data_IF_696446989856
#
_entry.id   IF_696446989856
#
_cell.length_a   1.000
_cell.length_b   1.000
_cell.length_c   1.000
_cell.angle_alpha   90.00
_cell.angle_beta   90.00
_cell.angle_gamma   90.00
#
_symmetry.space_group_name_H-M   'P 1'
#
loop_
_entity.id
_entity.type
_entity.pdbx_description
1 polymer ?
#
# COMPACT_ATOMS: atom_id res chain seq x y z
N UNK A 1 1.08 -46.14 -16.30
CA UNK A 1 2.08 -46.04 -15.33
C UNK A 1 3.30 -44.94 -15.65
N UNK A 2 2.46 -43.99 -15.28
CA UNK A 2 3.58 -42.89 -15.16
C UNK A 2 3.29 -42.03 -14.27
N UNK A 3 3.35 -42.35 -12.63
CA UNK A 3 3.69 -41.06 -11.03
C UNK A 3 4.77 -40.01 -11.29
N UNK A 4 4.65 -38.99 -11.95
CA UNK A 4 5.19 -37.89 -11.88
C UNK A 4 5.21 -37.01 -10.62
N UNK A 5 6.30 -37.78 -9.59
CA UNK A 5 6.70 -37.22 -8.35
C UNK A 5 7.68 -36.06 -8.48
N UNK A 6 6.66 -34.84 -8.04
CA UNK A 6 7.32 -33.24 -7.95
C UNK A 6 7.28 -33.18 -6.98
N UNK A 7 8.58 -34.06 -6.56
CA UNK A 7 10.01 -34.34 -5.27
C UNK A 7 10.30 -32.44 -5.03
N UNK A 8 9.79 -31.91 -4.30
CA UNK A 8 10.59 -31.17 -3.52
C UNK A 8 12.13 -30.90 -2.98
N UNK A 9 13.21 -31.09 -4.04
CA UNK A 9 14.48 -31.25 -3.76
C UNK A 9 15.25 -30.62 -2.22
N UNK A 10 14.57 -31.21 -1.19
CA UNK A 10 15.03 -30.57 0.00
C UNK A 10 16.92 -30.06 -0.21
N UNK A 11 17.21 -28.86 0.10
CA UNK A 11 18.31 -28.48 0.17
C UNK A 11 19.22 -28.86 1.17
N UNK A 12 20.79 -29.06 1.12
CA UNK A 12 21.58 -29.32 2.06
C UNK A 12 21.63 -28.28 2.97
N UNK A 13 22.10 -28.54 4.06
CA UNK A 13 22.41 -27.15 5.19
C UNK A 13 23.61 -26.30 4.50
N UNK A 14 24.67 -26.51 3.97
CA UNK A 14 25.42 -25.93 3.12
C UNK A 14 25.02 -24.96 2.07
N UNK A 15 23.91 -25.56 1.34
CA UNK A 15 23.16 -24.81 0.30
C UNK A 15 22.45 -23.76 0.66
N UNK A 16 21.61 -24.01 2.24
CA UNK A 16 20.61 -23.12 2.76
C UNK A 16 21.60 -21.94 3.22
N UNK A 17 22.64 -21.83 3.75
CA UNK A 17 23.41 -21.23 4.34
C UNK A 17 24.42 -19.92 3.27
N UNK A 18 24.77 -20.79 2.30
CA UNK A 18 24.75 -20.11 0.56
C UNK A 18 23.59 -19.48 0.54
N UNK A 19 22.76 -19.99 0.15
CA UNK A 19 21.81 -18.76 -0.25
C UNK A 19 21.19 -17.71 0.57
N UNK A 20 21.07 -17.93 2.18
CA UNK A 20 21.09 -16.79 3.02
C UNK A 20 22.13 -16.05 2.95
N UNK A 21 23.55 -16.11 2.89
CA UNK A 21 24.14 -15.66 2.70
C UNK A 21 24.22 -14.50 1.53
N UNK A 22 23.67 -15.28 0.08
CA UNK A 22 23.51 -14.70 -0.96
C UNK A 22 21.87 -13.42 -0.61
N UNK A 23 21.51 -14.11 -0.33
CA UNK A 23 19.87 -13.12 -0.04
C UNK A 23 20.43 -11.89 0.81
N UNK A 24 21.25 -12.46 2.22
CA UNK A 24 21.82 -11.19 2.87
C UNK A 24 22.22 -9.98 2.35
N UNK A 25 23.09 -10.36 1.41
CA UNK A 25 24.15 -9.63 0.54
C UNK A 25 23.26 -8.84 -0.58
N UNK A 26 22.42 -9.51 -1.37
CA UNK A 26 21.62 -8.64 -2.43
C UNK A 26 20.71 -7.76 -1.21
N UNK A 27 20.24 -7.74 -0.36
CA UNK A 27 19.40 -6.85 1.09
C UNK A 27 20.63 -5.63 1.21
N UNK A 28 21.44 -6.33 1.69
CA UNK A 28 22.53 -5.18 1.79
C UNK A 28 23.06 -4.11 1.01
N UNK A 29 23.24 -4.83 -0.42
CA UNK A 29 22.95 -3.81 -1.48
C UNK A 29 21.75 -2.84 -2.17
N UNK A 30 21.03 -3.52 -2.12
CA UNK A 30 19.29 -2.87 -1.75
C UNK A 30 19.20 -1.72 -1.00
N UNK A 31 19.63 -2.11 0.21
CA UNK A 31 19.38 -0.55 1.16
C UNK A 31 20.33 0.49 1.16
N UNK A 32 21.76 -0.30 0.47
CA UNK A 32 22.47 0.93 0.34
C UNK A 32 22.42 1.81 -1.27
N UNK A 33 21.70 1.18 -1.79
CA UNK A 33 20.95 1.75 -2.96
C UNK A 33 20.09 2.77 -2.73
N UNK A 34 18.92 2.27 -1.82
CA UNK A 34 18.05 2.89 -0.98
C UNK A 34 18.52 4.42 -1.00
N UNK A 35 19.01 4.35 0.55
CA UNK A 35 20.43 4.97 1.38
C UNK A 35 21.00 6.33 0.71
N UNK A 36 21.64 5.63 -1.17
CA UNK A 36 22.13 6.78 -1.81
C UNK A 36 21.23 7.36 -2.30
N UNK A 37 20.29 6.75 -2.67
CA UNK A 37 18.93 7.69 -3.66
C UNK A 37 17.80 8.30 -2.43
N UNK A 38 17.83 8.01 -1.44
CA UNK A 38 16.82 9.05 -0.60
C UNK A 38 17.94 10.21 -0.35
N UNK A 39 19.25 9.90 -0.37
CA UNK A 39 20.04 11.29 -0.05
C UNK A 39 19.99 12.03 -1.77
N UNK A 40 20.16 11.25 -2.58
CA UNK A 40 19.72 11.90 -3.83
C UNK A 40 18.53 12.44 -3.83
N UNK A 41 17.80 12.20 -3.34
CA UNK A 41 15.86 12.78 -3.69
C UNK A 41 16.28 13.83 -2.57
N UNK A 42 16.56 13.68 -1.17
CA UNK A 42 16.57 15.17 -0.40
C UNK A 42 17.26 15.89 -0.98
N UNK A 43 18.53 15.54 -1.78
CA UNK A 43 19.51 16.73 -2.01
C UNK A 43 18.48 17.44 -3.25
N UNK A 44 18.05 16.98 -4.56
CA UNK A 44 17.17 16.98 -5.09
C UNK A 44 15.91 18.40 -4.33
N UNK A 45 15.24 17.73 -3.77
CA UNK A 45 14.17 18.28 -2.43
C UNK A 45 14.92 19.69 -2.21
N UNK A 46 15.88 19.89 -1.19
CA UNK A 46 16.56 21.16 -0.61
C UNK A 46 17.18 22.08 -1.99
N UNK A 47 17.52 21.38 -3.35
CA UNK A 47 17.54 22.60 -4.24
C UNK A 47 16.46 23.23 -4.49
N UNK A 48 15.65 22.61 -4.59
CA UNK A 48 14.39 23.24 -5.06
C UNK A 48 13.74 24.22 -4.19
N UNK A 49 13.30 24.05 -2.84
CA UNK A 49 13.04 24.43 -1.66
C UNK A 49 14.87 26.21 -1.38
N UNK A 50 15.81 25.68 -2.04
CA UNK A 50 16.52 26.90 -2.22
C UNK A 50 15.90 27.84 -3.63
N UNK A 51 15.60 27.29 -4.00
CA UNK A 51 14.83 27.88 -5.54
C UNK A 51 13.28 28.81 -5.34
N UNK A 52 12.91 28.06 -4.40
CA UNK A 52 11.52 28.85 -4.24
C UNK A 52 11.99 30.07 -3.22
N UNK A 53 12.75 29.48 -2.25
CA UNK A 53 13.14 30.82 -1.31
C UNK A 53 13.50 32.07 -2.03
N UNK A 54 14.41 31.75 -3.19
CA UNK A 54 15.05 32.76 -4.44
C UNK A 54 14.00 33.54 -4.83
N UNK A 55 12.91 32.82 -5.09
CA UNK A 55 11.91 33.89 -5.70
C UNK A 55 10.96 34.37 -4.91
N UNK A 56 11.05 34.11 -3.61
CA UNK A 56 10.09 34.82 -2.66
C UNK A 56 11.04 36.34 -1.67
N UNK A 57 12.13 36.45 -2.27
CA UNK A 57 12.85 37.46 -1.76
C UNK A 57 13.29 38.95 -2.71
N UNK A 58 11.80 39.05 -2.89
CA UNK A 58 11.30 40.62 -3.38
C UNK A 58 10.46 41.45 -2.51
N UNK A 59 11.19 42.46 -2.46
CA UNK A 59 11.09 43.62 -1.45
C UNK A 59 9.59 44.32 -1.05
N UNK A 60 9.16 44.49 0.20
CA UNK A 60 8.27 44.93 0.85
C UNK A 60 7.85 46.81 0.11
N UNK A 61 6.42 46.23 -0.64
CA UNK A 61 6.14 47.31 -1.33
C UNK A 61 4.65 47.21 -0.47
N UNK A 62 3.99 48.91 -0.45
CA UNK A 62 2.88 49.22 0.66
C UNK A 62 1.69 48.56 0.39
N UNK A 63 0.55 48.73 0.75
CA UNK A 63 -0.59 47.85 0.45
C UNK A 63 -1.23 48.66 -0.72
N UNK A 64 -1.51 48.10 -1.35
CA UNK A 64 -2.52 48.13 -3.16
C UNK A 64 -3.74 47.35 -2.52
N UNK A 65 -4.69 47.77 -2.66
CA UNK A 65 -6.30 46.80 -2.93
C UNK A 65 -6.31 46.30 -4.50
N UNK A 66 -6.73 45.07 -4.51
CA UNK A 66 -6.12 44.23 -5.93
C UNK A 66 -7.50 42.47 -5.25
N UNK A 67 -8.35 42.70 -5.41
CA UNK A 67 -8.80 41.11 -5.23
C UNK A 67 -8.21 40.57 -6.27
N UNK A 68 -7.66 40.51 -6.73
CA UNK A 68 -7.00 39.77 -8.38
C UNK A 68 -5.99 38.23 -8.36
N UNK A 69 -5.03 38.66 -6.89
CA UNK A 69 -4.01 37.78 -6.71
C UNK A 69 -4.00 36.21 -6.27
N UNK A 70 -5.75 35.94 -5.81
CA UNK A 70 -6.84 35.08 -5.67
C UNK A 70 -6.70 34.01 -6.38
N UNK A 71 -7.59 34.93 -7.92
CA UNK A 71 -7.79 33.84 -8.90
C UNK A 71 -6.66 33.30 -9.73
N UNK A 72 -5.62 34.12 -9.90
CA UNK A 72 -4.26 34.09 -10.76
C UNK A 72 -3.65 32.43 -9.92
N UNK A 73 -3.17 32.62 -8.66
CA UNK A 73 -2.79 31.28 -7.83
C UNK A 73 -3.79 30.04 -7.97
N UNK A 74 -5.54 30.39 -7.77
CA UNK A 74 -6.34 29.12 -8.13
C UNK A 74 -6.23 28.71 -9.28
N UNK A 75 -5.93 29.59 -10.40
CA UNK A 75 -6.17 28.79 -11.99
C UNK A 75 -4.72 27.88 -12.22
N UNK A 76 -3.37 28.59 -11.55
CA UNK A 76 -1.90 28.01 -11.43
C UNK A 76 -2.07 26.11 -11.37
N UNK A 77 -2.92 26.04 -9.26
CA UNK A 77 -3.52 25.09 -9.07
C UNK A 77 -4.02 24.24 -10.08
N UNK A 78 -4.87 24.43 -10.51
CA UNK A 78 -6.33 23.98 -11.21
C UNK A 78 -5.02 23.37 -12.23
N UNK A 79 -4.55 24.63 -13.27
CA UNK A 79 -3.55 23.93 -14.41
C UNK A 79 -2.94 22.85 -14.12
N UNK A 80 -2.08 22.95 -13.00
CA UNK A 80 -1.49 22.00 -12.31
C UNK A 80 -1.67 20.36 -12.47
N UNK A 81 -3.13 20.61 -11.64
CA UNK A 81 -4.20 19.09 -10.96
C UNK A 81 -4.60 18.61 -11.91
N UNK A 82 -5.11 19.26 -13.11
CA UNK A 82 -5.53 19.55 -14.82
C UNK A 82 -4.26 18.23 -15.53
N UNK A 83 -2.94 19.05 -15.65
CA UNK A 83 -2.31 18.34 -16.33
C UNK A 83 -1.42 17.18 -15.84
N UNK A 84 -1.61 17.18 -14.29
CA UNK A 84 -1.07 15.99 -14.15
C UNK A 84 -2.30 14.39 -13.78
N UNK A 85 -3.22 14.90 -13.89
CA UNK A 85 -4.79 14.07 -14.02
C UNK A 85 -5.05 13.25 -15.06
N UNK A 86 -4.20 14.22 -16.33
CA UNK A 86 -4.33 13.79 -17.82
C UNK A 86 -3.04 12.75 -17.99
N UNK A 87 -1.79 13.69 -17.34
CA UNK A 87 -0.47 12.81 -17.48
C UNK A 87 -0.69 11.01 -16.63
N UNK A 88 -1.56 10.96 -15.79
CA UNK A 88 -1.96 10.08 -14.61
C UNK A 88 -3.27 8.77 -15.82
N UNK A 89 -3.94 9.23 -16.27
CA UNK A 89 -4.76 8.70 -17.46
C UNK A 89 -4.09 8.45 -18.88
N UNK A 90 -3.60 9.25 -19.26
CA UNK A 90 -2.91 9.05 -21.11
C UNK A 90 -1.42 8.53 -20.82
N UNK A 91 -0.62 9.02 -19.34
CA UNK A 91 0.48 9.07 -19.96
C UNK A 91 0.77 7.44 -19.01
N UNK A 92 0.38 7.39 -17.80
CA UNK A 92 0.20 6.02 -16.68
C UNK A 92 -0.84 5.14 -17.23
N UNK A 93 -1.33 5.28 -17.73
CA UNK A 93 -2.95 4.78 -18.01
C UNK A 93 -3.94 3.90 -16.83
N UNK A 94 -4.01 4.83 -16.02
CA UNK A 94 -5.59 5.34 -14.77
C UNK A 94 -6.91 5.20 -15.60
N UNK A 95 -7.41 4.12 -14.91
CA UNK A 95 -8.32 3.30 -15.76
C UNK A 95 -9.92 4.80 -15.73
N UNK A 96 -9.49 5.55 -14.03
CA UNK A 96 -10.50 6.04 -13.65
C UNK A 96 -10.13 7.35 -13.21
N UNK A 97 -10.63 7.81 -14.91
CA UNK A 97 -10.91 9.85 -14.36
C UNK A 97 -10.76 10.84 -13.12
N UNK A 98 -11.60 10.57 -12.44
CA UNK A 98 -12.02 10.71 -11.62
C UNK A 98 -11.02 10.19 -10.10
N UNK A 99 -10.80 9.08 -10.20
CA UNK A 99 -9.75 9.15 -9.04
C UNK A 99 -8.34 9.72 -9.49
N UNK A 100 -8.40 9.80 -10.64
CA UNK A 100 -6.63 10.18 -10.83
C UNK A 100 -7.01 12.00 -10.81
N UNK A 101 -7.99 12.47 -10.70
CA UNK A 101 -8.26 14.17 -10.73
C UNK A 101 -8.11 14.39 -9.52
N UNK A 102 -8.92 13.13 -8.20
CA UNK A 102 -8.47 12.92 -6.91
C UNK A 102 -7.27 13.29 -6.13
N UNK A 103 -6.26 12.08 -7.05
CA UNK A 103 -5.32 11.91 -6.59
C UNK A 103 -4.20 13.49 -6.83
N UNK A 104 -4.07 13.62 -8.29
CA UNK A 104 -3.55 14.63 -8.72
C UNK A 104 -3.98 16.28 -7.85
N UNK A 105 -5.18 16.18 -7.66
CA UNK A 105 -5.70 17.38 -6.88
C UNK A 105 -5.17 16.91 -5.24
N UNK A 106 -5.05 15.97 -4.80
CA UNK A 106 -4.39 15.52 -3.35
C UNK A 106 -2.82 15.96 -2.97
N UNK A 107 -2.06 15.05 -3.94
CA UNK A 107 -1.18 15.61 -4.37
C UNK A 107 -0.38 16.85 -4.61
N UNK A 108 -1.06 17.46 -5.25
CA UNK A 108 -0.53 19.20 -5.89
C UNK A 108 -1.27 19.68 -4.47
N UNK A 109 -1.91 19.86 -3.92
CA UNK A 109 -2.21 20.29 -2.72
C UNK A 109 -1.65 20.26 -0.84
N UNK A 110 -1.20 18.78 -1.24
CA UNK A 110 0.14 18.41 0.12
C UNK A 110 1.53 18.74 -0.71
N UNK A 111 1.49 19.37 -1.59
CA UNK A 111 3.09 19.85 -2.12
C UNK A 111 3.52 19.00 -2.46
N UNK A 112 3.50 17.75 -2.55
CA UNK A 112 4.07 16.29 -2.10
C UNK A 112 5.21 16.22 -4.05
N UNK A 113 6.24 15.66 -3.30
CA UNK A 113 7.27 15.56 -4.35
C UNK A 113 6.66 14.89 -5.95
N UNK A 114 5.67 13.91 -5.65
CA UNK A 114 5.36 12.94 -6.81
C UNK A 114 3.95 13.92 -7.53
N UNK A 115 3.72 15.08 -6.98
CA UNK A 115 3.28 15.99 -7.97
C UNK A 115 3.98 16.21 -9.82
N UNK A 116 5.15 16.25 -9.35
CA UNK A 116 5.87 15.95 -10.46
C UNK A 116 5.50 14.92 -11.26
N UNK A 117 5.41 14.91 -12.66
CA UNK A 117 4.65 13.48 -14.07
C UNK A 117 6.55 12.69 -13.54
N UNK A 118 7.50 12.82 -13.75
CA UNK A 118 8.53 12.44 -13.78
C UNK A 118 8.90 11.21 -12.65
N UNK A 119 9.12 12.39 -11.28
CA UNK A 119 8.93 11.39 -10.17
C UNK A 119 7.97 10.26 -9.73
N UNK A 120 6.41 10.73 -9.82
CA UNK A 120 5.26 9.94 -9.91
C UNK A 120 5.65 8.75 -10.63
N UNK A 121 6.39 8.52 -12.19
CA UNK A 121 6.36 7.82 -12.66
C UNK A 121 7.10 6.71 -12.39
N UNK A 122 8.42 7.55 -12.10
CA UNK A 122 9.58 6.64 -11.37
C UNK A 122 9.47 5.89 -10.02
N UNK A 123 8.61 6.27 -9.33
CA UNK A 123 8.22 5.83 -8.13
C UNK A 123 7.39 4.90 -8.18
N UNK A 124 6.18 4.68 -9.21
CA UNK A 124 5.03 4.16 -9.76
C UNK A 124 5.79 2.49 -10.62
N UNK A 125 6.71 2.77 -11.64
CA UNK A 125 7.65 1.72 -11.74
C UNK A 125 8.60 1.25 -10.64
N UNK A 126 8.95 2.04 -9.76
CA UNK A 126 9.60 1.08 -8.92
C UNK A 126 8.83 0.19 -7.70
N UNK A 127 7.67 0.72 -7.62
CA UNK A 127 6.79 -0.02 -6.39
C UNK A 127 6.47 -1.33 -7.66
N UNK A 128 6.48 -0.87 -8.54
CA UNK A 128 5.57 -2.13 -9.83
C UNK A 128 7.18 -3.32 -9.94
N UNK A 129 8.48 -3.18 -10.05
CA UNK A 129 9.51 -4.00 -9.84
C UNK A 129 9.52 -4.42 -8.26
N UNK A 130 9.17 -3.93 -7.53
CA UNK A 130 9.07 -4.02 -5.88
C UNK A 130 7.83 -5.28 -5.48
N UNK A 131 6.63 -4.97 -5.93
CA UNK A 131 5.72 -5.80 -5.92
C UNK A 131 5.67 -6.98 -6.34
N UNK A 132 5.70 -6.99 -7.15
CA UNK A 132 6.21 -7.95 -8.80
C UNK A 132 4.86 -9.00 -9.00
N UNK A 133 4.01 -8.63 -8.58
CA UNK A 133 2.92 -9.66 -8.34
C UNK A 133 1.97 -9.77 -9.87
N UNK A 134 1.88 -10.66 -10.53
CA UNK A 134 1.43 -11.18 -11.81
C UNK A 134 0.21 -10.46 -12.26
N UNK A 135 -0.94 -10.95 -10.90
CA UNK A 135 -2.30 -9.87 -10.87
C UNK A 135 -2.47 -8.55 -9.86
N UNK A 136 -1.56 -7.82 -10.13
CA UNK A 136 -1.41 -6.49 -9.03
C UNK A 136 -1.44 -5.51 -10.23
N UNK A 137 -2.43 -4.27 -10.14
CA UNK A 137 -2.24 -3.38 -10.66
C UNK A 137 -1.63 -2.12 -9.54
N UNK A 138 -0.64 -1.93 -10.07
CA UNK A 138 0.09 -1.03 -8.73
C UNK A 138 -0.60 0.33 -9.11
N UNK A 139 -0.83 1.19 -10.21
CA UNK A 139 -1.91 2.18 -10.43
C UNK A 139 -2.92 2.28 -9.92
N UNK A 140 -3.99 1.23 -10.11
CA UNK A 140 -5.18 1.21 -9.58
C UNK A 140 -4.94 1.11 -7.65
N UNK A 141 -3.31 0.87 -7.40
CA UNK A 141 -3.28 0.54 -6.26
C UNK A 141 -3.09 2.07 -5.24
N UNK A 142 -2.18 3.03 -6.28
CA UNK A 142 -1.91 4.44 -5.78
C UNK A 142 -3.28 4.91 -5.51
N UNK A 143 -3.80 4.72 -6.72
CA UNK A 143 -5.30 5.56 -7.09
C UNK A 143 -6.32 5.39 -6.11
N UNK A 144 -6.76 3.83 -5.54
CA UNK A 144 -6.60 3.82 -4.17
C UNK A 144 -6.80 4.46 -3.04
N UNK A 145 -5.32 4.28 -2.61
CA UNK A 145 -4.74 5.37 -1.70
C UNK A 145 -3.36 5.63 -2.01
N UNK A 146 -3.17 7.11 -2.31
CA UNK A 146 -2.31 8.17 -2.17
C UNK A 146 -0.68 7.53 -1.49
N UNK A 147 -1.21 7.16 0.07
CA UNK A 147 -0.17 6.64 1.08
C UNK A 147 0.46 5.38 0.84
N UNK A 148 0.46 4.51 -0.38
CA UNK A 148 1.06 3.63 -1.23
C UNK A 148 2.85 4.16 -2.08
N UNK A 149 2.51 5.45 -2.04
CA UNK A 149 3.55 6.27 -2.26
C UNK A 149 4.40 6.75 -2.02
N UNK A 150 4.28 6.46 -0.27
CA UNK A 150 5.47 7.46 0.66
C UNK A 150 6.17 5.60 1.43
N UNK A 151 5.50 4.61 1.32
CA UNK A 151 6.46 3.43 1.14
C UNK A 151 7.32 3.19 0.91
N UNK A 152 8.47 3.00 1.52
CA UNK A 152 9.57 2.53 1.19
C UNK A 152 9.61 1.02 0.51
N UNK A 153 10.78 0.87 0.15
CA UNK A 153 10.56 -0.72 -0.98
C UNK A 153 11.28 -1.61 0.06
N UNK A 154 11.70 -1.41 1.30
CA UNK A 154 12.17 -2.04 1.87
C UNK A 154 11.43 -2.99 2.56
N UNK A 155 10.55 -1.78 3.27
CA UNK A 155 8.68 -2.27 4.25
C UNK A 155 8.02 -2.50 3.19
N UNK A 156 7.27 -2.38 1.64
CA UNK A 156 6.92 -2.90 1.26
C UNK A 156 7.00 -4.62 1.00
N UNK A 157 8.35 -4.57 0.16
CA UNK A 157 8.93 -6.37 0.19
C UNK A 157 8.87 -7.22 1.30
N UNK A 158 9.56 -6.52 2.85
CA UNK A 158 8.82 -7.45 4.12
C UNK A 158 7.75 -7.72 4.34
N UNK A 159 6.23 -6.64 4.05
CA UNK A 159 5.36 -6.55 3.90
C UNK A 159 4.37 -7.72 3.23
N UNK A 160 5.22 -7.53 1.87
CA UNK A 160 4.75 -8.51 1.08
C UNK A 160 5.12 -9.93 1.46
N UNK A 161 6.35 -10.20 1.81
CA UNK A 161 7.01 -11.36 2.32
C UNK A 161 5.63 -11.86 3.22
N UNK A 162 5.90 -11.00 4.41
CA UNK A 162 4.70 -11.23 5.37
C UNK A 162 3.87 -11.83 4.89
N UNK A 163 2.83 -11.00 3.90
CA UNK A 163 1.47 -11.35 3.04
C UNK A 163 1.72 -12.78 2.87
N UNK A 164 2.88 -12.94 2.10
CA UNK A 164 2.89 -14.39 1.13
C UNK A 164 3.25 -15.65 2.04
N UNK A 165 3.42 -15.26 3.18
CA UNK A 165 3.12 -16.40 4.47
C UNK A 165 2.60 -17.02 5.16
N UNK A 166 1.10 -16.35 4.61
CA UNK A 166 -0.22 -16.52 4.98
C UNK A 166 -1.32 -16.76 4.25
N UNK A 167 -1.03 -16.04 2.78
CA UNK A 167 -1.54 -15.98 1.68
C UNK A 167 -0.90 -16.48 0.17
N UNK A 168 -1.91 -17.12 -0.77
CA UNK A 168 -1.26 -17.43 -2.13
C UNK A 168 -0.74 -16.26 -2.91
N UNK A 169 0.10 -15.92 -3.82
CA UNK A 169 0.54 -14.86 -4.77
C UNK A 169 -1.18 -14.26 -5.08
N UNK A 170 -1.64 -15.02 -5.34
CA UNK A 170 -2.48 -14.37 -6.21
C UNK A 170 -3.97 -13.76 -4.71
N UNK A 171 -3.98 -14.07 -4.08
CA UNK A 171 -4.60 -13.73 -3.26
C UNK A 171 -4.33 -12.86 -2.33
N UNK A 172 -2.62 -12.30 -2.22
CA UNK A 172 -2.23 -11.60 -1.78
C UNK A 172 -1.77 -10.25 -2.27
N UNK A 173 -2.04 -10.66 -4.27
CA UNK A 173 -2.57 -9.67 -4.93
C UNK A 173 -4.02 -8.66 -5.01
N UNK A 174 -4.62 -10.04 -4.39
CA UNK A 174 -6.14 -9.28 -4.51
C UNK A 174 -6.52 -8.63 -2.78
N UNK A 175 -5.94 -8.98 -1.88
CA UNK A 175 -6.51 -8.60 -0.68
C UNK A 175 -5.68 -7.32 -0.93
N UNK A 176 -4.50 -6.95 -1.25
CA UNK A 176 -3.64 -5.62 -1.24
C UNK A 176 -4.54 -4.76 -2.27
N UNK A 177 -4.99 -5.03 -3.41
CA UNK A 177 -6.02 -4.22 -4.18
C UNK A 177 -7.14 -3.81 -3.51
N UNK A 178 -7.77 -4.94 -2.97
CA UNK A 178 -9.13 -4.21 -1.75
C UNK A 178 -8.30 -3.66 -0.74
N UNK A 179 -7.35 -3.95 -0.31
CA UNK A 179 -6.77 -2.55 0.92
C UNK A 179 -5.23 -2.29 1.11
N UNK A 180 -4.70 -0.98 -0.11
CA UNK A 180 -3.87 -0.49 0.00
C UNK A 180 -3.28 -0.44 1.09
N UNK A 181 -3.56 -0.17 2.07
CA UNK A 181 -3.03 0.18 3.63
C UNK A 181 -1.87 -1.24 4.25
N UNK A 182 -2.58 -2.67 3.97
CA UNK A 182 -1.71 -3.63 4.21
C UNK A 182 -0.02 -3.25 3.68
N UNK A 183 -0.21 -2.47 2.91
CA UNK A 183 1.92 -2.31 2.44
C UNK A 183 2.21 -1.44 3.84
N UNK A 184 1.82 -0.84 4.66
CA UNK A 184 2.28 0.38 5.66
C UNK A 184 1.68 -0.01 6.62
N UNK A 185 0.99 -0.90 7.39
CA UNK A 185 0.29 -0.92 8.44
C UNK A 185 2.02 -1.54 9.22
N UNK A 186 2.28 -1.58 11.12
CA UNK A 186 3.23 -1.92 11.03
C UNK A 186 3.91 -3.07 11.77
N UNK A 187 2.54 -3.55 12.28
CA UNK A 187 2.47 -4.91 13.32
C UNK A 187 1.48 -5.87 12.48
N UNK A 188 1.54 -5.97 11.27
CA UNK A 188 0.56 -7.00 10.67
C UNK A 188 0.60 -8.25 10.93
N UNK A 189 1.95 -9.26 11.01
CA UNK A 189 1.49 -10.63 11.98
C UNK A 189 1.19 -10.73 12.93
N UNK A 190 0.96 -9.71 13.87
CA UNK A 190 0.41 -9.89 15.08
C UNK A 190 -1.14 -9.50 15.08
N UNK A 191 -1.49 -8.65 14.25
CA UNK A 191 -2.47 -8.21 13.93
C UNK A 191 -3.20 -9.28 13.17
N UNK A 192 -2.87 -9.85 11.91
CA UNK A 192 -3.29 -10.90 11.70
C UNK A 192 -3.54 -12.32 12.03
N UNK A 193 -2.50 -12.87 13.20
CA UNK A 193 -2.82 -13.64 13.93
C UNK A 193 -3.94 -13.24 15.03
N UNK A 194 -4.19 -12.46 15.83
CA UNK A 194 -5.24 -11.84 16.33
C UNK A 194 -6.57 -11.88 15.96
N UNK A 195 -6.66 -11.95 14.37
CA UNK A 195 -7.84 -11.07 13.86
C UNK A 195 -8.21 -12.69 13.42
N UNK A 196 -7.21 -13.78 13.36
CA UNK A 196 -7.42 -15.41 12.70
C UNK A 196 -7.82 -15.93 13.88
N UNK A 197 -7.22 -15.39 15.42
CA UNK A 197 -7.78 -16.16 16.49
C UNK A 197 -9.45 -15.93 17.05
N UNK A 198 -10.33 -14.74 16.63
CA UNK A 198 -10.82 -13.61 16.78
C UNK A 198 -11.93 -14.43 15.94
N UNK A 199 -11.59 -14.46 14.69
CA UNK A 199 -12.89 -15.26 13.61
C UNK A 199 -13.00 -16.55 13.67
N UNK A 200 -11.79 -17.60 14.30
CA UNK A 200 -12.10 -18.98 14.79
C UNK A 200 -13.00 -19.26 16.24
N UNK A 201 -12.67 -18.10 17.26
CA UNK A 201 -13.19 -18.55 18.05
C UNK A 201 -14.67 -17.53 17.72
N UNK A 202 -15.07 -16.71 17.55
CA UNK A 202 -16.23 -15.83 16.83
C UNK A 202 -17.55 -17.43 16.38
N UNK A 203 -16.82 -17.36 15.12
CA UNK A 203 -17.00 -18.51 13.96
C UNK A 203 -16.96 -20.12 13.95
N UNK A 204 -16.57 -19.94 14.75
CA UNK A 204 -16.23 -21.72 15.23
C UNK A 204 -15.62 -22.28 13.19
N UNK A 205 -15.11 -21.44 13.30
CA UNK A 205 -13.88 -21.95 11.54
C UNK A 205 -12.84 -22.64 11.74
N UNK A 206 -12.59 -22.94 10.71
CA UNK A 206 -11.06 -23.92 10.74
C UNK A 206 -10.20 -22.49 10.34
N UNK A 207 -8.88 -22.17 10.82
CA UNK A 207 -7.65 -21.00 10.61
C UNK A 207 -7.52 -21.06 8.68
N UNK A 208 -8.06 -22.21 8.28
CA UNK A 208 -7.67 -22.10 6.58
C UNK A 208 -9.04 -21.14 6.13
N UNK A 209 -10.31 -21.48 7.26
CA UNK A 209 -11.33 -20.54 6.41
C UNK A 209 -11.27 -19.02 7.12
N UNK A 210 -10.54 -19.11 7.85
CA UNK A 210 -10.13 -17.59 8.39
C UNK A 210 -9.42 -16.62 7.42
N UNK A 211 -8.22 -17.63 7.01
CA UNK A 211 -7.68 -17.27 6.36
C UNK A 211 -7.48 -16.43 5.01
N UNK A 212 -8.99 -17.35 4.59
CA UNK A 212 -9.55 -17.29 3.45
C UNK A 212 -10.53 -15.92 3.41
N UNK A 213 -11.22 -15.73 4.39
CA UNK A 213 -11.72 -14.67 4.89
C UNK A 213 -11.47 -13.18 4.96
N UNK A 214 -10.59 -13.49 5.47
CA UNK A 214 -9.19 -12.54 5.71
C UNK A 214 -8.55 -11.97 4.29
N UNK A 215 -8.35 -12.82 3.44
CA UNK A 215 -7.75 -12.68 2.33
C UNK A 215 -8.45 -11.78 1.52
N UNK A 216 -9.90 -12.05 1.46
CA UNK A 216 -11.65 -11.65 0.93
C UNK A 216 -11.69 -10.08 1.53
N UNK A 217 -11.94 -10.30 2.51
CA UNK A 217 -11.67 -8.74 3.87
C UNK A 217 -10.73 -8.40 4.38
N UNK A 218 -9.69 -7.60 4.10
CA UNK A 218 -8.38 -7.38 4.91
C UNK A 218 -8.66 -6.57 5.66
N UNK A 219 -9.79 -5.78 5.40
CA UNK A 219 -10.47 -4.60 6.38
C UNK A 219 -10.70 -4.73 7.77
N UNK A 220 -11.17 -5.97 7.95
CA UNK A 220 -11.26 -6.82 9.34
C UNK A 220 -10.17 -6.73 10.27
N UNK A 221 -8.81 -6.55 9.80
CA UNK A 221 -7.18 -6.51 10.57
C UNK A 221 -7.70 -4.80 11.41
N UNK A 222 -8.20 -4.09 10.98
CA UNK A 222 -8.80 -2.70 11.79
C UNK A 222 -10.32 -2.70 12.51
N UNK A 223 -11.28 -3.39 11.85
CA UNK A 223 -11.93 -3.14 12.55
C UNK A 223 -12.88 -4.46 13.87
N UNK A 224 -12.46 -5.66 13.34
CA UNK A 224 -12.70 -6.93 14.50
C UNK A 224 -11.87 -6.50 15.73
N UNK A 225 -10.58 -6.42 15.58
CA UNK A 225 -9.84 -6.53 16.76
C UNK A 225 -10.07 -4.92 17.91
N UNK A 226 -10.43 -4.23 17.38
CA UNK A 226 -11.10 -2.99 18.41
C UNK A 226 -12.07 -3.68 19.14
N UNK A 227 -13.16 -4.85 18.84
CA UNK A 227 -13.98 -5.46 20.25
C UNK A 227 -13.63 -6.38 20.70
N UNK A 228 -11.88 -6.47 20.64
CA UNK A 228 -11.47 -7.05 21.93
C UNK A 228 -11.61 -6.95 23.17
N UNK A 229 -12.06 -7.62 24.13
CA UNK A 229 -12.39 -7.52 25.20
C UNK A 229 -11.23 -8.20 26.41
N UNK A 230 -10.74 -7.60 27.47
CA UNK A 230 -9.56 -8.28 28.36
C UNK A 230 -10.22 -9.48 29.04
N UNK A 231 -11.83 -9.22 29.61
CA UNK A 231 -12.09 -10.56 29.92
C UNK A 231 -12.57 -11.82 29.17
N UNK A 232 -13.47 -11.15 28.17
CA UNK A 232 -14.24 -11.89 27.54
C UNK A 232 -13.15 -12.59 26.10
N UNK A 233 -13.15 -14.01 26.01
CA UNK A 233 -12.72 -14.71 25.04
C UNK A 233 -13.55 -14.47 23.88
N UNK A 234 -12.84 -14.33 22.53
CA UNK A 234 -13.77 -14.74 21.36
C UNK A 234 -14.87 -15.55 21.24
N UNK A 235 -14.33 -17.28 22.38
CA UNK A 235 -15.66 -18.39 22.09
C UNK A 235 -16.50 -17.84 23.02
N UNK A 236 -16.54 -17.02 23.45
CA UNK A 236 -17.20 -16.87 24.48
C UNK A 236 -18.91 -15.46 23.81
N UNK A 237 -18.14 -15.13 23.18
CA UNK A 237 -19.21 -13.90 22.61
C UNK A 237 -20.12 -14.70 21.30
N UNK A 238 -21.20 -14.26 21.15
CA UNK A 238 -21.74 -14.01 19.43
C UNK A 238 -21.45 -13.05 18.87
N UNK A 239 -21.86 -13.11 17.23
CA UNK A 239 -21.56 -12.42 16.54
C UNK A 239 -21.94 -11.36 16.39
N UNK A 240 -23.57 -11.71 16.57
CA UNK A 240 -24.89 -10.52 16.98
C UNK A 240 -24.32 -9.80 17.77
N UNK A 241 -23.61 -9.66 18.65
CA UNK A 241 -23.15 -8.34 19.59
C UNK A 241 -21.57 -7.44 18.62
N UNK A 242 -21.77 -7.75 17.70
CA UNK A 242 -20.77 -7.10 16.78
C UNK A 242 -21.56 -5.93 16.10
N UNK A 243 -20.93 -4.74 15.70
CA UNK A 243 -21.92 -3.51 14.75
C UNK A 243 -21.85 -4.54 13.28
N UNK A 244 -22.65 -3.96 13.18
CA UNK A 244 -23.70 -4.14 11.41
C UNK A 244 -22.76 -4.61 10.55
N UNK A 245 -22.04 -3.76 10.67
CA UNK A 245 -21.02 -3.71 9.02
C UNK A 245 -19.95 -4.77 9.45
N UNK A 246 -19.50 -4.87 10.32
CA UNK A 246 -18.49 -6.00 11.13
C UNK A 246 -19.09 -7.31 11.01
N UNK A 247 -20.25 -7.94 11.19
CA UNK A 247 -21.11 -8.39 10.74
C UNK A 247 -21.19 -9.31 9.48
N UNK A 248 -21.19 -8.02 8.78
CA UNK A 248 -21.87 -7.92 7.06
C UNK A 248 -20.13 -8.38 6.09
N UNK A 249 -19.05 -7.76 6.72
CA UNK A 249 -17.65 -8.05 6.27
C UNK A 249 -17.24 -9.82 6.69
N UNK A 250 -17.42 -10.34 7.78
CA UNK A 250 -17.24 -11.59 8.27
C UNK A 250 -18.12 -12.16 7.09
N UNK A 251 -19.78 -12.09 7.14
CA UNK A 251 -20.61 -12.76 6.63
C UNK A 251 -19.88 -12.99 5.04
N UNK A 252 -19.59 -11.64 4.66
CA UNK A 252 -19.48 -11.64 3.11
C UNK A 252 -18.13 -12.67 2.52
N UNK A 253 -17.11 -12.45 3.64
CA UNK A 253 -15.69 -13.43 3.47
C UNK A 253 -15.71 -14.74 3.51
N UNK A 254 -16.61 -15.60 4.59
CA UNK A 254 -17.00 -16.72 4.56
C UNK A 254 -17.90 -17.03 3.57
N UNK A 255 -18.85 -16.78 3.06
CA UNK A 255 -19.64 -16.81 1.95
C UNK A 255 -18.60 -16.51 0.30
N UNK A 256 -18.01 -15.97 0.37
CA UNK A 256 -17.49 -16.27 -0.96
C UNK A 256 -16.42 -16.77 -1.27
N UNK A 257 -16.20 -18.10 -0.11
CA UNK A 257 -15.76 -19.19 -0.01
C UNK A 257 -16.36 -20.61 -0.99
N UNK A 258 -17.55 -20.31 -0.49
CA UNK A 258 -18.52 -21.54 -0.48
C UNK A 258 -19.44 -20.89 -2.23
N UNK A 259 -19.27 -20.14 -2.68
CA UNK A 259 -20.03 -19.73 -3.85
C UNK A 259 -19.01 -20.02 -5.11
N UNK A 260 -17.95 -20.46 -4.84
CA UNK A 260 -17.06 -21.65 -6.02
C UNK A 260 -17.10 -23.38 -5.72
#
# INVERSE_FOLDING_TARGET
>A
SDSGDGGERELSPEEWDRALAEASMLLAQATRMAEAQTRAELGVAFALDASDAAAGAGGRMPPSDSGDEGDAAVSSVAERVAGLARFLCEGMGASDALSAERLAASLVRAGSPYAHPEMLEQKVRRLQNTLALDSLDVMSLVLADAQVLHVDAGSAVRRLLEMLAVWPAGRAACALSNCPRLLYVEDFSERYAGTQDALVGLMGVSEADAAFCLSEEPGLLWTLLVHTDPILSWRARDIAELPMSVQNDISFGLRSKYAL
#
